data_IF_472111303588
#
_entry.id   IF_472111303588
#
_cell.length_a   1.000
_cell.length_b   1.000
_cell.length_c   1.000
_cell.angle_alpha   90.00
_cell.angle_beta   90.00
_cell.angle_gamma   90.00
#
_symmetry.space_group_name_H-M   'P 1'
#
loop_
_entity.id
_entity.type
_entity.pdbx_description
1 polymer ?
#
# COMPACT_ATOMS: atom_id res chain seq x y z
N UNK A 1 -14.32 15.17 12.13
CA UNK A 1 -14.58 13.91 13.26
C UNK A 1 -15.08 13.08 11.86
N UNK A 2 -15.19 11.58 12.19
CA UNK A 2 -15.76 10.65 11.55
C UNK A 2 -16.37 9.45 11.99
N UNK A 3 -17.10 9.25 11.30
CA UNK A 3 -17.76 7.60 12.12
C UNK A 3 -18.09 6.71 10.67
N UNK A 4 -17.89 5.70 11.18
CA UNK A 4 -18.02 4.71 10.06
C UNK A 4 -19.04 3.60 10.11
N UNK A 5 -19.93 3.03 9.48
CA UNK A 5 -20.97 2.05 9.21
C UNK A 5 -21.25 1.57 8.39
N UNK A 6 -21.49 0.41 9.03
CA UNK A 6 -21.40 -1.03 7.85
C UNK A 6 -23.20 -1.75 7.69
N UNK A 7 -23.95 -1.45 6.96
CA UNK A 7 -25.19 -1.73 7.41
C UNK A 7 -26.06 -0.96 7.81
N UNK A 8 -25.61 0.70 8.29
CA UNK A 8 -25.92 1.10 9.68
C UNK A 8 -25.53 1.37 11.22
N UNK A 9 -24.61 0.13 11.04
CA UNK A 9 -24.06 -0.19 12.43
C UNK A 9 -22.83 0.24 12.37
N UNK A 10 -22.42 0.91 13.30
CA UNK A 10 -20.97 1.66 13.43
C UNK A 10 -19.84 0.71 13.22
N UNK A 11 -18.85 0.85 13.15
CA UNK A 11 -17.62 0.01 13.15
C UNK A 11 -16.20 0.63 13.62
N UNK A 12 -14.96 -0.19 14.77
CA UNK A 12 -14.44 0.68 15.21
C UNK A 12 -13.81 1.75 14.42
N UNK A 13 -13.27 2.87 14.39
CA UNK A 13 -12.49 4.10 13.77
C UNK A 13 -11.11 3.33 14.20
N UNK A 14 -9.93 4.02 13.40
CA UNK A 14 -8.95 4.06 13.88
C UNK A 14 -8.46 5.24 14.09
N UNK A 15 -7.85 5.56 14.89
CA UNK A 15 -7.10 7.05 15.59
C UNK A 15 -5.92 6.92 15.46
N UNK A 16 -5.21 8.47 15.01
CA UNK A 16 -3.93 8.54 14.76
C UNK A 16 -3.63 9.71 14.86
N UNK A 17 -2.19 10.46 16.18
CA UNK A 17 -1.95 11.18 17.14
C UNK A 17 -1.40 12.26 16.35
N UNK A 18 -0.99 12.31 15.02
CA UNK A 18 -0.61 13.76 14.35
C UNK A 18 -1.49 13.79 12.93
N UNK A 19 -0.69 14.46 11.56
CA UNK A 19 -1.75 14.63 9.93
C UNK A 19 -0.98 13.63 9.52
N UNK A 20 -1.74 12.84 8.47
CA UNK A 20 -1.55 11.73 7.61
C UNK A 20 -2.67 11.82 6.71
N UNK A 21 -2.34 11.13 5.15
CA UNK A 21 -2.86 11.26 4.13
C UNK A 21 -2.75 9.74 3.94
N UNK A 22 -3.59 8.84 3.61
CA UNK A 22 -3.70 7.35 2.92
C UNK A 22 -3.87 6.50 4.42
N UNK A 23 -4.17 7.26 5.89
CA UNK A 23 -4.63 6.53 6.94
C UNK A 23 -6.02 5.80 6.69
N UNK A 24 -5.62 4.44 7.06
CA UNK A 24 -7.44 3.76 7.65
C UNK A 24 -8.03 4.77 8.43
N UNK A 25 -9.21 4.68 7.82
CA UNK A 25 -10.23 5.57 8.69
C UNK A 25 -10.99 4.61 9.67
N UNK A 26 -11.08 3.44 9.62
CA UNK A 26 -11.68 2.77 9.92
C UNK A 26 -11.69 1.28 9.33
N UNK A 27 -11.88 0.00 9.83
CA UNK A 27 -11.52 -1.38 9.08
C UNK A 27 -12.29 -2.02 9.69
N UNK A 28 -13.09 -2.93 9.14
CA UNK A 28 -14.30 -4.10 9.37
C UNK A 28 -13.39 -6.00 8.66
N UNK A 29 -13.30 -6.58 10.02
CA UNK A 29 -12.99 -7.96 8.82
C UNK A 29 -14.08 -8.74 8.58
N UNK A 30 -14.39 -9.67 8.49
CA UNK A 30 -15.25 -10.59 7.61
C UNK A 30 -16.43 -10.37 7.58
N UNK A 31 -16.96 -9.95 6.11
CA UNK A 31 -18.79 -9.43 6.09
C UNK A 31 -19.18 -10.36 5.39
N UNK A 32 -20.36 -10.80 5.74
CA UNK A 32 -21.46 -12.16 4.98
C UNK A 32 -21.06 -12.03 3.48
N UNK A 33 -21.39 -12.68 2.59
CA UNK A 33 -21.12 -12.73 0.89
C UNK A 33 -22.67 -12.29 0.47
N UNK A 34 -23.21 -11.13 0.74
CA UNK A 34 -23.89 -10.13 0.22
C UNK A 34 -23.56 -8.69 -0.45
N UNK A 35 -24.43 -7.93 -0.62
CA UNK A 35 -24.44 -6.66 -0.63
C UNK A 35 -24.32 -5.62 0.41
N UNK A 36 -23.47 -4.91 0.85
CA UNK A 36 -23.25 -4.00 2.20
C UNK A 36 -23.19 -2.80 1.54
N UNK A 37 -23.73 -1.69 2.76
CA UNK A 37 -24.42 -0.31 2.63
C UNK A 37 -22.47 -0.09 3.34
N UNK A 38 -21.72 0.85 2.83
CA UNK A 38 -20.67 1.06 3.60
C UNK A 38 -21.46 3.00 3.68
N UNK A 39 -21.22 3.62 4.70
CA UNK A 39 -21.49 5.27 4.74
C UNK A 39 -20.22 5.82 5.72
N UNK A 40 -19.61 6.52 5.64
CA UNK A 40 -18.74 7.35 6.10
C UNK A 40 -19.28 8.76 6.68
N UNK A 41 -19.82 9.14 7.84
CA UNK A 41 -20.13 10.48 8.40
C UNK A 41 -19.16 11.20 8.82
N UNK A 42 -19.30 12.01 8.18
CA UNK A 42 -18.31 13.40 8.04
C UNK A 42 -18.53 14.46 9.12
N UNK A 43 -17.97 15.03 10.10
CA UNK A 43 -18.44 16.33 11.04
C UNK A 43 -17.12 17.26 10.67
N UNK A 44 -17.33 17.72 9.79
CA UNK A 44 -16.28 19.03 9.27
C UNK A 44 -17.27 20.65 9.44
N UNK A 45 -16.37 21.66 9.75
CA UNK A 45 -16.67 22.79 9.81
C UNK A 45 -16.12 23.61 9.02
N UNK A 46 -14.91 23.37 8.66
CA UNK A 46 -13.98 24.84 8.32
C UNK A 46 -12.90 24.13 7.35
N UNK A 47 -12.65 22.77 7.80
CA UNK A 47 -11.68 22.17 6.11
C UNK A 47 -12.75 21.08 5.13
N UNK A 48 -12.02 21.03 3.81
CA UNK A 48 -12.74 19.49 3.17
C UNK A 48 -12.32 18.49 4.09
N UNK A 49 -12.99 17.37 4.14
CA UNK A 49 -12.62 16.18 4.61
C UNK A 49 -12.53 15.48 3.05
N UNK A 50 -11.13 14.67 2.75
CA UNK A 50 -11.45 13.53 1.47
C UNK A 50 -10.63 12.34 1.99
N UNK A 51 -11.62 11.63 0.71
CA UNK A 51 -11.94 10.00 1.10
C UNK A 51 -10.54 9.41 -0.30
N UNK A 52 -9.87 9.07 0.36
CA UNK A 52 -8.54 8.52 -0.79
C UNK A 52 -9.15 7.45 -1.28
N UNK A 53 -9.55 6.53 -1.00
CA UNK A 53 -9.61 5.36 -1.08
C UNK A 53 -10.64 3.71 -0.47
N UNK A 54 -11.50 2.91 -1.06
CA UNK A 54 -12.27 1.90 -0.21
C UNK A 54 -10.94 0.56 -0.85
N UNK A 55 -10.77 0.43 0.40
CA UNK A 55 -10.38 -1.35 -0.11
C UNK A 55 -11.23 -2.02 0.69
N UNK A 56 -11.50 -3.39 0.17
CA UNK A 56 -11.46 -4.32 -0.26
C UNK A 56 -11.33 -5.53 -0.39
N UNK A 57 -11.52 -6.97 0.35
CA UNK A 57 -11.14 -8.14 -0.25
C UNK A 57 -12.65 -8.60 -1.19
N UNK A 58 -12.67 -9.00 -2.29
CA UNK A 58 -13.69 -9.61 -2.96
C UNK A 58 -13.72 -10.83 -2.82
N UNK A 59 -15.07 -11.05 -3.12
CA UNK A 59 -15.56 -12.94 -3.30
C UNK A 59 -14.85 -13.26 -3.88
N UNK A 60 -14.31 -14.40 -3.61
CA UNK A 60 -13.14 -15.54 -4.58
C UNK A 60 -14.77 -15.57 -5.70
N UNK A 61 -14.25 -15.86 -6.96
CA UNK A 61 -14.77 -15.37 -8.68
C UNK A 61 -15.09 -14.58 -8.60
N UNK A 62 -14.86 -13.52 -7.94
CA UNK A 62 -15.95 -12.22 -8.41
C UNK A 62 -15.52 -11.35 -9.70
N UNK A 63 -16.01 -11.25 -10.71
CA UNK A 63 -15.21 -10.74 -11.70
C UNK A 63 -15.59 -8.80 -11.95
N UNK A 64 -14.30 -8.56 -12.49
CA UNK A 64 -14.54 -6.86 -12.52
C UNK A 64 -14.10 -6.75 -13.58
N UNK A 65 -14.61 -5.35 -14.38
CA UNK A 65 -14.38 -4.91 -15.51
C UNK A 65 -12.79 -4.21 -15.56
N UNK A 66 -12.55 -3.78 -14.48
CA UNK A 66 -11.20 -2.82 -14.20
C UNK A 66 -11.65 -2.85 -12.22
N UNK A 67 -9.62 -2.99 -12.11
CA UNK A 67 -9.93 -3.30 -10.41
C UNK A 67 -8.07 -2.95 -10.69
N UNK A 68 -7.67 -2.04 -9.37
CA UNK A 68 -6.28 -1.90 -9.44
C UNK A 68 -6.64 -3.28 -7.82
N UNK A 69 -5.39 -4.09 -8.08
CA UNK A 69 -5.19 -5.12 -6.61
C UNK A 69 -3.87 -4.56 -6.35
N UNK A 70 -4.50 -4.55 -4.77
CA UNK A 70 -3.08 -4.35 -3.54
C UNK A 70 -2.52 -5.68 -3.44
N UNK A 71 -1.50 -5.73 -3.18
CA UNK A 71 -0.34 -6.51 -2.47
C UNK A 71 0.39 -6.40 -1.75
N UNK A 72 -0.09 -6.95 -0.48
CA UNK A 72 0.61 -6.46 0.37
C UNK A 72 1.65 -7.30 0.72
N UNK A 73 2.81 -6.76 1.92
CA UNK A 73 4.44 -7.10 1.94
C UNK A 73 4.29 -8.82 2.49
N UNK A 74 2.96 -9.33 2.87
CA UNK A 74 2.68 -10.68 2.97
C UNK A 74 1.81 -11.80 2.27
N UNK A 75 1.39 -11.22 0.76
CA UNK A 75 0.65 -11.25 0.01
C UNK A 75 1.79 -12.41 -0.56
N UNK A 76 1.00 -14.07 -0.90
CA UNK A 76 1.54 -14.96 -1.01
C UNK A 76 1.67 -15.29 -2.34
N UNK A 77 1.74 -14.24 -3.34
CA UNK A 77 1.83 -13.92 -4.78
C UNK A 77 3.05 -13.39 -4.81
N UNK A 78 3.63 -12.94 -3.45
CA UNK A 78 5.24 -12.15 -3.68
C UNK A 78 5.80 -13.28 -3.43
N UNK A 79 7.12 -13.43 -4.12
CA UNK A 79 8.67 -14.42 -3.67
C UNK A 79 9.28 -13.55 -3.10
N UNK A 80 9.99 -13.50 -2.12
CA UNK A 80 11.33 -12.50 -1.65
C UNK A 80 12.38 -13.67 -1.83
N UNK A 81 13.48 -12.83 -1.53
CA UNK A 81 14.96 -13.39 -1.69
C UNK A 81 15.26 -13.91 -0.31
N UNK A 82 15.98 -14.27 0.20
CA UNK A 82 16.44 -14.71 1.70
C UNK A 82 17.45 -13.15 2.90
N UNK A 83 17.22 -12.37 1.88
CA UNK A 83 18.24 -10.82 2.36
C UNK A 83 17.03 -10.23 2.67
N UNK A 84 15.46 -10.56 2.96
CA UNK A 84 14.40 -9.90 3.34
C UNK A 84 14.56 -10.02 4.59
N UNK A 85 13.99 -9.36 5.44
CA UNK A 85 13.56 -8.89 7.14
C UNK A 85 12.65 -8.75 7.69
N UNK A 86 11.73 -9.33 8.47
CA UNK A 86 10.47 -8.68 9.15
C UNK A 86 10.86 -8.09 10.19
N UNK A 87 10.10 -6.60 9.77
CA UNK A 87 10.45 -5.28 11.01
C UNK A 87 9.18 -4.50 10.68
N UNK A 88 7.73 -5.37 11.02
CA UNK A 88 6.69 -4.63 11.07
C UNK A 88 5.87 -5.07 9.71
N UNK A 89 6.85 -4.54 8.58
CA UNK A 89 6.61 -5.18 7.39
C UNK A 89 8.17 -5.90 6.88
N UNK A 90 8.07 -6.23 5.38
CA UNK A 90 9.57 -6.53 4.69
C UNK A 90 10.09 -5.69 4.20
N UNK A 91 11.74 -5.39 5.13
CA UNK A 91 12.23 -4.61 4.87
C UNK A 91 13.77 -5.74 4.18
N UNK A 92 14.69 -4.77 3.42
CA UNK A 92 16.49 -5.01 3.34
C UNK A 92 17.27 -4.04 2.98
N UNK A 93 18.19 -3.82 3.81
CA UNK A 93 18.97 -2.82 3.08
C UNK A 93 20.34 -3.85 2.45
N UNK A 94 20.31 -4.74 1.69
CA UNK A 94 21.21 -5.40 1.18
C UNK A 94 20.88 -6.22 0.03
N UNK A 95 21.78 -5.10 -1.20
CA UNK A 95 22.21 -5.20 -2.31
C UNK A 95 22.04 -6.46 -2.54
N UNK A 96 20.83 -6.57 -3.99
CA UNK A 96 20.64 -7.40 -4.59
C UNK A 96 19.82 -8.50 -3.74
N UNK A 97 19.25 -7.90 -3.14
CA UNK A 97 17.84 -8.41 -2.42
C UNK A 97 16.65 -8.04 -3.54
N UNK A 98 15.75 -9.17 -3.62
CA UNK A 98 15.12 -9.37 -5.05
C UNK A 98 13.26 -9.81 -4.62
N UNK A 99 12.38 -9.04 -4.66
CA UNK A 99 10.83 -9.56 -4.73
C UNK A 99 10.54 -9.75 -6.18
N UNK A 100 9.84 -10.66 -6.02
CA UNK A 100 9.23 -11.45 -7.35
C UNK A 100 7.72 -11.44 -6.95
N UNK A 101 6.73 -10.61 -8.42
CA UNK A 101 5.12 -10.75 -8.20
C UNK A 101 4.57 -11.20 -9.29
N UNK A 102 3.83 -12.10 -9.24
CA UNK A 102 3.35 -12.85 -10.78
C UNK A 102 1.91 -12.42 -10.46
N UNK A 103 1.54 -11.58 -12.01
CA UNK A 103 0.31 -10.94 -11.50
C UNK A 103 -0.31 -10.95 -12.82
N UNK A 104 -1.91 -10.91 -13.10
CA UNK A 104 -2.17 -10.56 -14.39
C UNK A 104 -2.93 -9.59 -14.37
N UNK A 105 -2.38 -8.23 -14.92
CA UNK A 105 -2.69 -6.78 -15.03
C UNK A 105 -2.31 -6.21 -16.42
N UNK A 106 -2.38 -4.71 -16.73
CA UNK A 106 -1.75 -3.68 -17.43
C UNK A 106 -0.80 -3.13 -16.60
N UNK A 107 -0.57 -2.91 -15.91
CA UNK A 107 1.12 -2.44 -15.28
C UNK A 107 0.95 -2.60 -14.02
N UNK A 108 2.18 -2.30 -13.27
CA UNK A 108 2.35 -2.36 -11.59
C UNK A 108 2.85 -1.16 -11.84
N UNK A 109 2.50 -0.88 -9.63
CA UNK A 109 3.27 0.33 -9.05
C UNK A 109 3.66 -0.73 -7.47
N UNK A 110 5.04 0.22 -7.71
CA UNK A 110 5.28 -0.49 -6.46
C UNK A 110 5.42 1.06 -5.95
N UNK A 111 4.90 0.86 -4.33
CA UNK A 111 4.66 1.97 -3.53
C UNK A 111 5.20 0.74 -2.22
N UNK A 112 6.26 2.19 -1.45
CA UNK A 112 7.10 1.92 -0.14
C UNK A 112 7.20 3.21 0.65
N UNK A 113 7.53 2.38 1.24
CA UNK A 113 8.14 3.65 2.72
C UNK A 113 10.03 3.44 2.86
N UNK A 114 10.03 4.84 3.38
CA UNK A 114 11.72 4.48 4.04
C UNK A 114 11.65 5.44 5.15
N UNK A 115 11.70 3.95 6.17
CA UNK A 115 12.11 4.15 7.84
C UNK A 115 13.09 5.07 8.11
N UNK A 116 12.51 5.88 9.10
CA UNK A 116 13.87 7.04 10.20
C UNK A 116 14.78 5.58 10.85
N UNK A 117 14.20 4.28 10.99
CA UNK A 117 15.32 3.74 11.64
C UNK A 117 16.15 2.88 10.61
N UNK A 118 16.04 2.53 9.27
CA UNK A 118 16.50 2.08 8.41
C UNK A 118 16.70 2.80 7.31
N UNK A 119 17.94 3.93 7.58
CA UNK A 119 18.11 5.13 7.22
C UNK A 119 19.08 4.78 6.11
N UNK A 120 18.80 5.22 4.49
CA UNK A 120 20.14 4.97 3.71
C UNK A 120 19.51 6.28 2.42
N UNK A 121 21.23 6.61 1.94
CA UNK A 121 21.35 8.15 1.13
C UNK A 121 20.01 7.30 -0.18
N UNK A 122 19.89 7.94 -1.02
CA UNK A 122 19.36 7.78 -2.46
C UNK A 122 19.91 6.63 -3.54
N UNK A 123 19.20 5.67 -3.34
CA UNK A 123 19.83 4.44 -4.38
C UNK A 123 18.91 4.13 -5.92
N UNK A 124 19.27 3.07 -6.00
CA UNK A 124 19.02 2.73 -7.35
C UNK A 124 18.38 1.01 -7.43
N UNK A 125 17.47 1.22 -7.91
CA UNK A 125 16.43 -0.51 -8.11
C UNK A 125 16.22 -0.99 -9.45
N UNK A 126 16.76 -2.12 -9.58
CA UNK A 126 15.71 -2.60 -11.25
C UNK A 126 14.52 -3.56 -11.09
N UNK A 127 14.05 -3.36 -12.36
CA UNK A 127 12.74 -4.03 -12.60
C UNK A 127 12.97 -5.00 -14.35
N UNK A 128 12.64 -6.04 -13.93
CA UNK A 128 12.34 -6.56 -15.06
C UNK A 128 11.26 -7.76 -15.39
N UNK A 129 10.27 -7.36 -16.50
CA UNK A 129 8.91 -8.35 -16.30
C UNK A 129 9.04 -9.37 -17.63
N UNK A 130 8.73 -10.16 -17.19
CA UNK A 130 8.82 -11.71 -18.66
C UNK A 130 10.10 -11.47 -18.91
N UNK A 131 11.10 -11.77 -18.32
CA UNK A 131 12.52 -11.82 -18.76
C UNK A 131 13.07 -10.90 -19.83
N UNK A 132 12.48 -9.91 -19.62
CA UNK A 132 12.69 -8.43 -20.49
C UNK A 132 14.20 -7.76 -19.91
N UNK A 133 15.03 -6.91 -20.72
CA UNK A 133 15.85 -5.83 -19.89
C UNK A 133 15.44 -5.17 -19.24
N UNK A 134 16.39 -5.32 -17.94
CA UNK A 134 15.97 -4.63 -16.81
C UNK A 134 16.09 -2.86 -17.29
N UNK A 135 15.08 -2.21 -16.09
CA UNK A 135 14.58 -0.71 -16.03
C UNK A 135 15.09 -0.67 -14.71
N UNK A 136 16.21 0.68 -15.19
CA UNK A 136 16.43 1.36 -13.45
C UNK A 136 15.53 2.27 -13.24
N UNK A 137 15.56 1.98 -11.52
CA UNK A 137 14.40 3.31 -11.26
C UNK A 137 15.50 3.79 -9.91
N UNK A 138 14.86 5.25 -9.52
CA UNK A 138 15.78 5.60 -7.90
C UNK A 138 15.32 5.02 -6.75
N UNK A 139 15.66 4.59 -5.86
CA UNK A 139 15.10 4.13 -4.19
C UNK A 139 15.16 5.07 -3.69
N UNK A 140 14.44 6.44 -3.02
CA UNK A 140 14.28 7.25 -2.59
C UNK A 140 14.98 7.21 -0.70
N UNK A 141 15.98 8.06 -0.63
CA UNK A 141 16.46 8.11 0.50
C UNK A 141 15.86 9.23 1.28
N UNK A 142 15.98 8.93 2.96
CA UNK A 142 15.63 9.90 3.74
C UNK A 142 16.29 11.31 3.27
N UNK A 143 15.69 12.47 3.26
CA UNK A 143 17.01 13.99 2.87
C UNK A 143 18.03 14.65 3.82
N UNK A 144 17.70 13.91 5.30
CA UNK A 144 18.52 14.48 6.39
C UNK A 144 18.55 13.74 7.25
N UNK A 145 19.49 12.92 7.83
CA UNK A 145 19.21 12.27 9.25
C UNK A 145 18.36 12.62 10.46
N UNK A 146 17.43 13.96 10.44
CA UNK A 146 16.63 14.04 11.15
C UNK A 146 14.91 13.99 10.52
N UNK A 147 15.04 13.23 9.40
CA UNK A 147 13.90 13.08 8.51
C UNK A 147 13.29 12.35 9.26
N UNK A 148 11.44 12.26 9.24
CA UNK A 148 10.85 11.34 9.77
C UNK A 148 10.68 9.90 8.60
N UNK A 149 9.94 9.27 8.94
CA UNK A 149 9.91 8.02 8.39
C UNK A 149 8.80 8.84 6.59
N UNK A 150 9.17 8.18 5.70
CA UNK A 150 8.26 8.59 4.62
C UNK A 150 7.73 7.67 4.08
N UNK A 151 6.23 7.47 4.51
CA UNK A 151 5.12 6.33 4.02
C UNK A 151 4.67 6.95 2.84
N UNK A 152 4.35 5.76 1.97
CA UNK A 152 3.28 5.92 0.94
C UNK A 152 4.10 6.72 -0.51
N UNK A 153 5.13 6.11 -0.49
CA UNK A 153 6.45 6.41 -1.69
C UNK A 153 6.26 5.79 -2.74
N UNK A 154 5.73 6.67 -3.77
CA UNK A 154 5.83 5.63 -5.29
C UNK A 154 7.30 5.86 -5.36
N UNK A 155 7.51 4.28 -5.69
CA UNK A 155 9.12 4.15 -5.74
C UNK A 155 9.09 4.17 -7.62
N UNK A 156 8.03 2.88 -8.28
CA UNK A 156 8.20 3.28 -9.39
C UNK A 156 6.88 2.69 -10.02
N UNK A 157 6.65 3.00 -11.45
CA UNK A 157 5.41 2.26 -12.28
C UNK A 157 6.09 2.07 -13.73
N UNK A 158 5.32 0.37 -13.68
CA UNK A 158 6.08 -0.32 -15.28
C UNK A 158 5.22 0.38 -16.16
N UNK A 159 5.20 0.64 -17.61
CA UNK A 159 4.84 1.17 -19.07
C UNK A 159 3.42 -0.01 -19.11
N UNK A 160 2.84 0.92 -19.56
CA UNK A 160 1.49 -0.23 -19.71
C UNK A 160 1.92 -1.58 -20.90
N UNK A 161 2.06 -2.89 -20.22
CA UNK A 161 1.86 -4.03 -20.91
C UNK A 161 0.73 -4.76 -21.91
#
# INVERSE_FOLDING_TARGET
AWQCLVDGKPIPNKTFTGSESNWPLCSLGTLTPEEHQLKVLVQSRTRPFFLDSLVYTPMPGAVFPSAVLIYTDSDPALTYSAQWEEAGEKVTQIRGASVTLNFHGTSATLIGHTSNSFRHKASSGSYFIDGTGPTLFTLPGLPSANSETQYNTLVFTTPSL
#
